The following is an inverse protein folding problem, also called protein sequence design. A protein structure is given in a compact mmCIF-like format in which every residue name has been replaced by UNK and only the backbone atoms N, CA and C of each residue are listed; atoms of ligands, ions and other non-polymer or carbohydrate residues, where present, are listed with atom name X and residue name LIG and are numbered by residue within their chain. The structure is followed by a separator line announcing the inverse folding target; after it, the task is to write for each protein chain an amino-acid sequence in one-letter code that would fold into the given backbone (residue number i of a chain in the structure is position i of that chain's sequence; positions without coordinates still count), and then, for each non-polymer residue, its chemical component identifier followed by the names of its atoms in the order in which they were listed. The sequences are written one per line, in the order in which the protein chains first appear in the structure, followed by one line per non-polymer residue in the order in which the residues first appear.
data_IF_416524028156
#
_entry.id   IF_416524028156
#
_cell.length_a   1.000
_cell.length_b   1.000
_cell.length_c   1.000
_cell.angle_alpha   90.00
_cell.angle_beta   90.00
_cell.angle_gamma   90.00
#
_symmetry.space_group_name_H-M   'P 1'
#
loop_
_entity.id
_entity.type
_entity.pdbx_description
1 polymer ?
#
# COMPACT_ATOMS: atom_id res chain seq x y z
N UNK A 1 -6.40 -7.06 -27.77
CA UNK A 1 -5.31 -5.75 -27.57
C UNK A 1 -4.99 -6.45 -26.23
N UNK A 2 -4.16 -7.57 -26.24
CA UNK A 2 -3.50 -7.50 -24.75
C UNK A 2 -2.73 -6.81 -24.44
N UNK A 3 -3.07 -5.62 -23.67
CA UNK A 3 -2.64 -4.71 -23.10
C UNK A 3 -1.47 -5.51 -21.51
N UNK A 4 -0.60 -6.35 -21.61
CA UNK A 4 -0.19 -6.56 -20.58
C UNK A 4 1.42 -6.20 -20.28
N UNK A 5 1.02 -4.79 -20.19
CA UNK A 5 1.36 -3.68 -19.20
C UNK A 5 1.62 -3.47 -17.80
N UNK A 6 2.54 -4.23 -17.09
CA UNK A 6 2.89 -4.21 -15.85
C UNK A 6 3.15 -2.79 -15.20
N UNK A 7 1.97 -2.81 -14.35
CA UNK A 7 1.84 -2.07 -13.42
C UNK A 7 2.89 -0.73 -12.34
N UNK A 8 3.60 0.05 -12.51
CA UNK A 8 4.63 0.63 -12.09
C UNK A 8 4.36 0.30 -10.67
N UNK A 9 5.33 -0.15 -9.35
CA UNK A 9 5.46 -0.81 -8.00
C UNK A 9 6.19 0.12 -8.14
N UNK A 10 5.64 0.65 -6.40
CA UNK A 10 6.85 1.66 -5.95
C UNK A 10 6.63 1.29 -4.23
N UNK A 11 7.84 1.14 -3.90
CA UNK A 11 7.95 0.61 -2.29
C UNK A 11 8.06 1.76 -1.83
N UNK A 12 7.18 1.98 -0.25
CA UNK A 12 7.60 2.87 0.59
C UNK A 12 7.75 2.56 2.08
N UNK A 13 9.22 2.11 2.25
CA UNK A 13 9.57 1.89 3.14
C UNK A 13 10.47 3.34 4.27
N UNK A 14 10.70 2.56 5.59
CA UNK A 14 10.92 3.35 6.26
C UNK A 14 10.79 2.95 7.65
N UNK A 15 11.43 3.79 8.89
CA UNK A 15 11.42 3.41 10.48
C UNK A 15 9.89 3.79 10.71
N UNK A 16 9.74 2.47 11.86
CA UNK A 16 7.86 3.08 12.82
C UNK A 16 7.70 4.37 12.75
N UNK A 17 6.66 5.09 12.43
CA UNK A 17 6.32 6.66 13.14
C UNK A 17 6.98 7.74 12.09
N UNK A 18 7.84 7.23 10.84
CA UNK A 18 8.00 8.42 10.08
C UNK A 18 7.56 8.42 9.15
N UNK A 19 6.12 8.69 9.03
CA UNK A 19 4.81 9.46 8.43
C UNK A 19 4.84 8.62 7.00
N UNK A 20 5.29 7.07 6.58
CA UNK A 20 4.71 6.48 5.59
C UNK A 20 3.32 6.50 4.57
N UNK A 21 2.26 6.33 5.69
CA UNK A 21 1.16 5.85 6.03
C UNK A 21 0.20 7.83 5.51
N UNK A 22 0.65 8.82 5.87
CA UNK A 22 0.32 9.77 5.88
C UNK A 22 1.47 10.55 4.40
N UNK A 23 2.18 10.07 3.91
CA UNK A 23 3.10 10.32 2.82
C UNK A 23 1.54 9.19 1.34
N UNK A 24 1.58 8.31 1.75
CA UNK A 24 0.31 7.79 1.00
C UNK A 24 -0.62 7.83 0.69
N UNK A 25 -1.31 9.24 2.07
CA UNK A 25 -2.68 9.58 1.58
C UNK A 25 -2.19 10.50 0.78
N UNK A 26 -1.44 11.38 1.15
CA UNK A 26 -0.92 12.64 0.19
C UNK A 26 -1.34 12.24 -1.26
N UNK A 27 -0.59 11.80 -1.84
CA UNK A 27 -0.20 11.24 -2.98
C UNK A 27 -1.30 10.83 -3.57
N UNK A 28 -1.97 9.63 -3.04
CA UNK A 28 -3.49 9.03 -3.38
C UNK A 28 -4.19 10.34 -3.74
N UNK A 29 -4.25 11.18 -2.77
CA UNK A 29 -5.47 12.19 -2.89
C UNK A 29 -4.73 13.35 -4.40
N UNK A 30 -3.79 13.48 -4.56
CA UNK A 30 -2.89 14.34 -5.63
C UNK A 30 -2.96 13.31 -6.92
N UNK A 31 -2.74 12.07 -6.59
CA UNK A 31 -2.54 11.34 -8.22
C UNK A 31 -4.01 10.40 -9.01
N UNK A 32 -4.63 10.35 -8.01
CA UNK A 32 -5.74 9.67 -8.16
C UNK A 32 -6.71 10.18 -9.00
N UNK A 33 -7.06 11.29 -9.84
CA UNK A 33 -7.26 12.10 -10.75
C UNK A 33 -6.68 12.03 -11.91
N UNK A 34 -5.65 11.60 -12.12
CA UNK A 34 -4.29 11.63 -13.53
C UNK A 34 -4.08 10.17 -13.72
N UNK A 35 -4.03 9.46 -12.34
CA UNK A 35 -3.30 7.97 -13.16
C UNK A 35 -4.32 6.64 -12.38
N UNK A 36 -4.04 5.95 -12.84
CA UNK A 36 -5.43 4.69 -12.23
C UNK A 36 -4.27 3.72 -11.24
N UNK A 37 -4.76 3.91 -9.49
CA UNK A 37 -3.47 3.55 -8.86
C UNK A 37 -4.34 3.06 -7.70
N UNK A 38 -3.27 2.12 -6.99
CA UNK A 38 -3.82 1.29 -5.63
C UNK A 38 -2.76 1.02 -4.99
N UNK A 39 -3.45 0.80 -3.78
CA UNK A 39 -2.00 1.46 -2.60
C UNK A 39 -2.51 -0.08 -1.92
N UNK A 40 -1.46 -0.90 -1.56
CA UNK A 40 -1.30 -2.08 -0.84
C UNK A 40 -0.14 -1.75 0.78
N UNK A 41 -1.00 -1.93 1.84
CA UNK A 41 -0.21 -1.67 2.95
C UNK A 41 0.38 -2.99 3.34
N UNK A 42 1.31 -2.95 4.22
CA UNK A 42 1.53 -3.85 4.43
C UNK A 42 2.09 -3.65 6.31
N UNK A 43 1.50 -4.08 6.81
CA UNK A 43 1.20 -4.21 9.09
C UNK A 43 1.56 -5.32 9.44
N UNK A 44 1.83 -5.63 10.30
CA UNK A 44 2.51 -7.19 10.88
C UNK A 44 1.40 -7.75 11.80
N UNK A 45 0.56 -6.73 12.15
CA UNK A 45 -0.42 -7.73 13.20
C UNK A 45 -2.45 -7.45 12.60
N UNK A 46 -2.17 -6.06 12.42
CA UNK A 46 -3.41 -5.08 12.35
C UNK A 46 -3.79 -5.16 10.63
N UNK A 47 -4.58 -3.83 10.28
CA UNK A 47 -4.96 -3.47 9.16
C UNK A 47 -5.15 -2.08 9.41
N UNK A 48 -4.79 -1.64 10.57
CA UNK A 48 -4.45 0.12 10.48
C UNK A 48 -4.30 1.11 9.84
N UNK A 49 -3.02 0.87 8.20
CA UNK A 49 -3.02 1.57 7.46
C UNK A 49 -3.83 1.40 6.90
N UNK A 50 -4.45 0.47 5.94
CA UNK A 50 -5.23 0.34 5.53
C UNK A 50 -6.61 0.99 5.81
N UNK A 51 -7.34 0.78 7.11
CA UNK A 51 -8.08 1.33 7.35
C UNK A 51 -7.77 3.34 8.12
N UNK A 52 -6.81 3.56 7.94
CA UNK A 52 -6.50 4.86 7.75
C UNK A 52 -6.85 5.79 6.51
N UNK A 53 -6.22 5.25 5.65
CA UNK A 53 -6.41 5.44 4.34
C UNK A 53 -7.63 5.40 3.78
N UNK A 54 -8.45 4.48 4.43
CA UNK A 54 -9.70 4.57 3.74
C UNK A 54 -11.30 5.53 4.90
N UNK A 55 -10.78 6.22 5.80
CA UNK A 55 -11.63 6.39 6.60
C UNK A 55 -10.77 7.96 5.87
N UNK A 56 -9.39 8.60 5.49
CA UNK A 56 -9.15 9.66 4.67
C UNK A 56 -9.63 9.61 3.28
N UNK A 57 -10.48 8.70 2.80
CA UNK A 57 -11.11 8.73 1.42
C UNK A 57 -9.87 8.63 0.56
N UNK A 58 -8.64 8.54 0.87
CA UNK A 58 -7.31 8.69 0.03
C UNK A 58 -7.72 8.23 -1.35
N UNK A 59 -8.26 6.78 -1.30
CA UNK A 59 -8.69 5.98 -2.77
C UNK A 59 -10.31 5.12 -2.36
N UNK A 60 -10.96 5.04 -3.46
CA UNK A 60 -11.88 4.04 -3.02
C UNK A 60 -11.99 3.09 -2.83
N UNK A 61 -12.61 2.34 -1.62
CA UNK A 61 -12.15 1.32 -0.66
C UNK A 61 -11.72 0.25 -1.91
N UNK A 62 -12.18 -0.64 -2.95
CA UNK A 62 -11.36 -1.58 -3.56
C UNK A 62 -10.15 -1.62 -4.28
N UNK A 63 -9.92 -0.19 -3.95
CA UNK A 63 -8.13 0.12 -4.60
C UNK A 63 -6.99 0.36 -3.07
N UNK A 64 -7.51 -0.11 -2.26
CA UNK A 64 -7.04 -0.60 -0.85
C UNK A 64 -6.83 -2.03 -0.16
N UNK A 65 -5.86 -2.20 -0.11
CA UNK A 65 -5.69 -3.49 0.37
C UNK A 65 -4.57 -3.47 1.81
N UNK A 66 -5.01 -4.17 2.70
CA UNK A 66 -4.17 -3.73 3.68
C UNK A 66 -3.87 -6.34 4.00
N UNK A 67 -2.20 -5.95 3.57
CA UNK A 67 -2.00 -7.41 3.94
C UNK A 67 -0.92 -7.37 5.15
N UNK A 68 -1.60 -8.48 6.21
CA UNK A 68 -1.25 -8.97 7.40
C UNK A 68 -0.18 -10.09 7.17
N UNK A 69 1.43 -9.45 7.22
CA UNK A 69 2.63 -10.03 7.08
C UNK A 69 3.02 -11.73 8.01
N UNK A 70 2.78 -11.13 9.03
CA UNK A 70 3.45 -11.80 10.34
C UNK A 70 4.93 -12.21 10.80
N UNK A 71 4.79 -11.27 11.58
CA UNK A 71 5.89 -10.88 12.93
C UNK A 71 6.89 -10.15 12.16
N UNK A 72 7.48 -10.28 10.83
CA UNK A 72 8.85 -9.86 10.29
C UNK A 72 8.48 -9.20 9.15
N UNK A 73 8.50 -7.85 8.87
CA UNK A 73 7.94 -7.00 7.54
C UNK A 73 9.04 -7.25 6.62
N UNK A 74 10.09 -7.50 6.77
CA UNK A 74 11.36 -7.74 5.39
C UNK A 74 10.63 -9.07 5.11
N UNK A 75 10.21 -9.86 5.53
CA UNK A 75 10.04 -11.55 5.02
C UNK A 75 8.90 -11.13 3.98
N UNK A 76 7.78 -10.65 4.14
CA UNK A 76 6.68 -10.17 3.66
C UNK A 76 6.90 -9.19 2.18
N UNK A 77 8.69 -8.64 2.15
CA UNK A 77 8.74 -7.68 0.90
C UNK A 77 10.11 -8.28 0.43
N UNK A 78 10.69 -9.05 0.67
CA UNK A 78 12.13 -9.44 0.42
C UNK A 78 12.30 -10.79 0.00
N UNK A 79 11.84 -11.62 0.91
CA UNK A 79 11.76 -13.21 0.91
C UNK A 79 10.29 -13.85 0.62
N UNK A 80 10.64 -14.81 -0.87
CA UNK A 80 9.69 -15.18 -1.71
C UNK A 80 8.41 -15.87 -0.72
N UNK A 81 7.22 -15.53 -0.31
CA UNK A 81 6.32 -16.20 0.41
C UNK A 81 5.40 -16.76 -0.56
N UNK A 82 6.13 -17.66 -1.35
CA UNK A 82 5.88 -19.06 -2.53
C UNK A 82 6.16 -20.19 -1.90
N UNK A 83 6.26 -20.69 -0.66
CA UNK A 83 6.84 -21.97 -0.06
C UNK A 83 5.13 -22.43 0.54
#
# INVERSE_FOLDING_TARGET
MNNNRQALRIGVGGPVGSGKTALLEVLCKRLRERYDIAVVTNDIYTQEDAQILMRAEALPFERIVGVETGGCPHTAIREDASM
#
